data_IF_576509767719
#
_entry.id   IF_576509767719
#
_cell.length_a   1.000
_cell.length_b   1.000
_cell.length_c   1.000
_cell.angle_alpha   90.00
_cell.angle_beta   90.00
_cell.angle_gamma   90.00
#
_symmetry.space_group_name_H-M   'P 1'
#
loop_
_entity.id
_entity.type
_entity.pdbx_description
1 polymer ?
#
# COMPACT_ATOMS: atom_id res chain seq x y z
N UNK A 1 4.43 39.37 -39.67
CA UNK A 1 4.82 38.30 -38.40
C UNK A 1 3.83 38.57 -37.62
N UNK A 2 3.82 36.99 -36.69
CA UNK A 2 3.30 36.63 -35.59
C UNK A 2 1.65 37.24 -35.12
N UNK A 3 0.89 36.17 -34.91
CA UNK A 3 -0.18 35.79 -34.22
C UNK A 3 -0.61 34.88 -34.21
N UNK A 4 0.60 33.90 -34.53
CA UNK A 4 -0.11 32.08 -34.56
C UNK A 4 0.36 31.31 -33.79
N UNK A 5 1.60 31.72 -32.16
CA UNK A 5 2.24 31.01 -31.55
C UNK A 5 1.56 31.61 -30.34
N UNK A 6 0.73 32.12 -29.97
CA UNK A 6 0.47 32.54 -28.52
C UNK A 6 -1.01 31.41 -27.87
N UNK A 7 -1.80 30.79 -28.74
CA UNK A 7 -3.27 30.10 -28.81
C UNK A 7 -3.06 28.79 -28.46
N UNK A 8 -1.28 28.43 -28.98
CA UNK A 8 -0.71 26.79 -28.39
C UNK A 8 -0.17 26.94 -26.98
N UNK A 9 0.07 27.94 -26.56
CA UNK A 9 0.91 27.68 -25.22
C UNK A 9 -0.11 27.59 -23.91
N UNK A 10 -1.43 27.84 -23.95
CA UNK A 10 -2.53 27.73 -23.33
C UNK A 10 -3.28 26.21 -22.95
N UNK A 11 -2.98 25.50 -24.14
CA UNK A 11 -3.40 24.28 -23.71
C UNK A 11 -2.28 23.20 -23.31
N UNK A 12 -0.82 23.50 -23.09
CA UNK A 12 -0.11 22.34 -22.22
C UNK A 12 -0.09 22.89 -20.68
N UNK A 13 -1.04 24.00 -20.38
CA UNK A 13 -0.96 23.54 -18.52
C UNK A 13 -2.15 23.15 -17.73
N UNK A 14 -2.96 22.72 -18.45
CA UNK A 14 -4.61 22.04 -18.19
C UNK A 14 -4.00 20.74 -18.36
N UNK A 15 -3.04 20.15 -18.74
CA UNK A 15 -2.72 18.43 -18.55
C UNK A 15 -2.27 17.74 -17.40
N UNK A 16 -1.62 18.84 -16.20
CA UNK A 16 -1.24 18.61 -15.46
C UNK A 16 -1.77 18.23 -13.92
N UNK A 17 -3.31 18.29 -14.03
CA UNK A 17 -4.11 18.39 -13.02
C UNK A 17 -4.98 17.60 -12.27
N UNK A 18 -4.58 16.51 -12.96
CA UNK A 18 -5.31 14.50 -12.47
C UNK A 18 -4.22 14.03 -11.25
N UNK A 19 -3.42 14.39 -11.28
CA UNK A 19 -2.70 13.61 -9.67
C UNK A 19 -3.82 13.76 -8.37
N UNK A 20 -4.44 12.27 -9.05
CA UNK A 20 -5.74 12.27 -8.77
C UNK A 20 -5.00 11.80 -6.87
N UNK A 21 -5.47 11.71 -5.43
CA UNK A 21 -5.01 11.20 -4.46
C UNK A 21 -4.96 9.74 -4.89
N UNK A 22 -3.91 9.44 -5.01
CA UNK A 22 -4.31 8.03 -4.61
C UNK A 22 -4.31 7.20 -3.48
N UNK A 23 -5.62 7.37 -2.78
CA UNK A 23 -5.82 6.75 -1.57
C UNK A 23 -6.00 5.22 -1.61
N UNK A 24 -5.00 4.24 -1.34
CA UNK A 24 -4.83 3.01 -1.15
C UNK A 24 -6.21 2.35 -0.57
N UNK A 25 -7.01 1.93 -1.54
CA UNK A 25 -8.18 1.10 -1.67
C UNK A 25 -8.39 0.03 -1.97
N UNK A 26 -8.88 -1.11 -0.88
CA UNK A 26 -9.08 -2.73 -1.36
C UNK A 26 -9.49 -3.18 0.16
N UNK A 27 -9.47 -4.41 0.11
CA UNK A 27 -9.71 -4.93 1.30
C UNK A 27 -8.75 -6.45 1.34
N UNK A 28 -7.79 -6.16 2.67
CA UNK A 28 -6.63 -7.03 2.51
C UNK A 28 -6.67 -7.76 3.70
N UNK A 29 -6.20 -9.12 4.07
CA UNK A 29 -5.91 -10.07 4.86
C UNK A 29 -4.13 -9.52 5.18
N UNK A 30 -4.09 -9.25 6.46
CA UNK A 30 -3.07 -9.23 7.26
C UNK A 30 -2.36 -10.26 7.97
N UNK A 31 -1.39 -11.36 7.34
CA UNK A 31 -0.93 -12.56 8.58
C UNK A 31 0.75 -11.90 8.99
N UNK A 32 1.15 -13.22 9.59
CA UNK A 32 2.90 -12.90 9.93
C UNK A 32 3.25 -14.29 10.14
N UNK A 33 4.51 -14.62 10.04
CA UNK A 33 5.25 -15.29 10.74
C UNK A 33 6.24 -14.48 12.35
N UNK A 34 6.75 -15.24 13.04
CA UNK A 34 7.56 -14.96 14.33
C UNK A 34 8.95 -15.49 13.70
N UNK A 35 9.47 -14.68 13.88
CA UNK A 35 11.17 -15.08 13.67
C UNK A 35 11.56 -16.07 13.97
N UNK A 36 11.36 -17.10 14.27
CA UNK A 36 11.64 -18.60 14.26
C UNK A 36 10.93 -19.44 13.12
N UNK A 37 10.28 -18.38 12.49
CA UNK A 37 9.40 -18.92 11.54
C UNK A 37 8.13 -19.56 11.37
N UNK A 38 7.45 -19.65 12.78
CA UNK A 38 6.16 -20.03 13.10
C UNK A 38 5.17 -19.08 12.53
N UNK A 39 4.18 -19.95 12.41
CA UNK A 39 3.28 -18.71 11.20
C UNK A 39 1.99 -18.60 12.72
N UNK A 40 1.66 -17.28 12.54
CA UNK A 40 0.96 -16.75 12.75
C UNK A 40 -0.83 -17.38 12.96
N UNK A 41 -1.00 -17.82 14.57
CA UNK A 41 -2.71 -18.44 14.13
C UNK A 41 -3.87 -17.34 13.78
N UNK A 42 -3.56 -16.30 13.89
CA UNK A 42 -4.52 -14.93 13.63
C UNK A 42 -3.92 -14.37 11.87
N UNK A 43 -4.99 -13.84 11.19
CA UNK A 43 -4.84 -13.16 10.46
C UNK A 43 -6.27 -12.31 11.07
N UNK A 44 -5.59 -10.76 9.89
CA UNK A 44 -6.66 -10.07 10.38
C UNK A 44 -7.23 -9.51 9.29
N UNK A 45 -8.44 -9.13 9.01
CA UNK A 45 -8.91 -8.77 7.74
C UNK A 45 -9.23 -6.74 7.86
N UNK A 46 -8.56 -5.94 7.11
CA UNK A 46 -9.21 -4.13 6.99
C UNK A 46 -8.38 -3.88 5.42
N UNK A 47 -9.10 -2.89 5.55
CA UNK A 47 -9.65 -2.15 4.33
C UNK A 47 -8.67 -0.18 4.08
N UNK A 48 -7.99 -0.29 3.19
CA UNK A 48 -6.87 0.50 2.53
C UNK A 48 -5.76 0.77 3.31
N UNK A 49 -5.87 1.99 4.00
CA UNK A 49 -4.77 2.22 4.77
C UNK A 49 -4.81 1.74 6.34
N UNK A 50 -5.62 0.81 6.96
CA UNK A 50 -5.95 0.03 7.81
C UNK A 50 -4.58 -1.25 8.02
N UNK A 51 -3.79 -1.23 6.83
CA UNK A 51 -3.03 -2.59 6.95
C UNK A 51 -1.68 -1.97 7.53
N UNK A 52 -1.74 -0.75 7.71
CA UNK A 52 -0.53 -0.09 8.13
C UNK A 52 -0.32 -0.36 9.77
N UNK A 53 -1.66 0.45 10.17
CA UNK A 53 -2.33 -0.28 11.66
C UNK A 53 -2.40 -1.30 11.96
N UNK A 54 -2.71 -2.72 11.47
CA UNK A 54 -2.78 -3.50 11.66
C UNK A 54 -1.09 -4.25 11.97
N UNK A 55 -0.37 -3.97 10.24
CA UNK A 55 1.12 -4.16 10.67
C UNK A 55 1.81 -3.32 11.70
N UNK A 56 2.12 -2.26 11.97
CA UNK A 56 2.62 -1.93 13.09
C UNK A 56 1.75 -2.31 14.40
N UNK A 57 0.81 -2.94 14.55
CA UNK A 57 0.60 -3.47 15.85
C UNK A 57 1.33 -4.90 15.85
N UNK A 58 1.00 -5.43 14.71
CA UNK A 58 1.65 -6.60 14.74
C UNK A 58 3.41 -6.96 14.83
N UNK A 59 3.98 -5.30 14.68
CA UNK A 59 5.16 -5.54 14.90
C UNK A 59 5.60 -4.85 16.25
N UNK A 60 4.78 -3.91 16.44
CA UNK A 60 4.92 -4.03 18.23
C UNK A 60 5.26 -4.86 19.08
N UNK A 61 3.82 -6.55 18.78
CA UNK A 61 3.49 -7.19 19.65
C UNK A 61 4.79 -8.18 19.53
N UNK A 62 5.31 -8.28 18.39
CA UNK A 62 6.54 -9.15 17.64
C UNK A 62 7.50 -8.75 17.14
N UNK A 63 8.90 -8.07 17.74
CA UNK A 63 9.34 -7.73 17.02
C UNK A 63 10.49 -8.62 15.82
N UNK A 64 11.01 -7.91 14.98
CA UNK A 64 11.60 -9.24 14.41
C UNK A 64 10.42 -10.23 13.01
N UNK A 65 9.34 -10.12 13.40
CA UNK A 65 8.37 -10.82 12.69
C UNK A 65 8.49 -10.43 11.33
N UNK A 66 7.46 -11.54 10.50
CA UNK A 66 7.53 -10.81 8.86
C UNK A 66 5.92 -10.90 8.55
N UNK A 67 5.76 -9.80 8.27
CA UNK A 67 3.64 -9.41 8.25
C UNK A 67 3.94 -9.40 6.71
N UNK A 68 3.02 -10.62 6.16
CA UNK A 68 2.48 -10.79 4.62
C UNK A 68 0.87 -9.71 4.56
N UNK A 69 0.80 -9.42 3.72
CA UNK A 69 -0.38 -8.33 2.96
C UNK A 69 -0.78 -9.19 1.72
N UNK A 70 -2.16 -9.34 1.56
CA UNK A 70 -2.40 -10.39 0.97
C UNK A 70 -3.90 -9.48 0.39
N UNK A 71 -4.18 -9.17 -1.12
CA UNK A 71 -5.91 -8.78 -1.33
C UNK A 71 -6.69 -10.05 -1.14
N UNK A 72 -7.87 -9.61 -0.37
CA UNK A 72 -8.87 -10.76 0.34
C UNK A 72 -9.79 -11.50 -0.94
N UNK A 73 -9.27 -10.62 -2.35
CA UNK A 73 -10.22 -11.21 -3.14
C UNK A 73 -9.35 -12.32 -3.99
N UNK A 74 -8.25 -11.66 -4.49
CA UNK A 74 -7.85 -12.24 -5.69
C UNK A 74 -6.60 -13.90 -4.56
N UNK A 75 -6.45 -13.19 -3.40
CA UNK A 75 -5.44 -14.02 -2.85
C UNK A 75 -3.95 -13.54 -2.92
N UNK A 76 -3.93 -12.01 -4.20
CA UNK A 76 -2.45 -11.91 -4.36
C UNK A 76 -1.84 -11.20 -3.00
N UNK A 77 -0.34 -11.29 -2.80
CA UNK A 77 0.07 -10.49 -1.99
C UNK A 77 0.70 -8.85 -2.63
N UNK A 78 0.39 -8.62 -1.83
CA UNK A 78 0.44 -6.68 -2.06
C UNK A 78 2.10 -6.37 -1.82
N UNK A 79 2.60 -6.80 -3.36
CA UNK A 79 3.47 -6.47 -3.87
C UNK A 79 4.76 -5.22 -3.15
N UNK A 80 4.17 -3.59 -2.98
CA UNK A 80 4.52 -2.89 -2.01
C UNK A 80 4.63 -2.63 -0.88
N UNK A 81 3.97 -3.37 -0.27
CA UNK A 81 3.44 -3.41 1.29
C UNK A 81 4.26 -4.46 1.85
N UNK A 82 3.94 -6.02 1.27
CA UNK A 82 4.73 -7.22 1.60
C UNK A 82 5.76 -7.52 0.62
N UNK A 83 6.44 -8.57 0.99
CA UNK A 83 6.01 -9.10 3.10
C UNK A 83 7.27 -7.73 3.39
N UNK A 84 6.86 -7.26 4.88
CA UNK A 84 7.20 -6.50 5.54
C UNK A 84 7.74 -7.10 6.49
N UNK A 85 9.36 -6.79 7.01
CA UNK A 85 10.17 -7.39 8.17
C UNK A 85 10.21 -6.20 9.17
N UNK A 86 9.28 -6.59 10.21
CA UNK A 86 9.25 -6.24 11.68
C UNK A 86 10.96 -5.89 11.93
N UNK A 87 11.41 -4.50 12.25
CA UNK A 87 12.16 -4.31 13.18
C UNK A 87 12.38 -5.08 14.55
N UNK A 88 13.74 -5.40 14.90
CA UNK A 88 13.67 -6.39 16.05
C UNK A 88 14.49 -5.23 17.29
#
# INVERSE_FOLDING_TARGET
MNNMKTLSLSILLLAVSLAGCVTMSGNYVVSGTLPDGTDMKWNVSTQGRGIYTVRNGMCAAHPGATVFIRDAQTGQELKDESPYKCRK
#
